data_IF_766008843594
#
_entry.id   IF_766008843594
#
_cell.length_a   1.000
_cell.length_b   1.000
_cell.length_c   1.000
_cell.angle_alpha   90.00
_cell.angle_beta   90.00
_cell.angle_gamma   90.00
#
_symmetry.space_group_name_H-M   'P 1'
#
loop_
_entity.id
_entity.type
_entity.pdbx_description
1 polymer ?
#
# COMPACT_ATOMS: atom_id res chain seq x y z
N UNK A 1 3.07 -1.12 20.90
CA UNK A 1 2.12 0.17 20.39
C UNK A 1 1.11 -1.00 19.18
N UNK A 2 0.05 -0.78 18.74
CA UNK A 2 -0.98 -1.90 17.94
C UNK A 2 -1.36 -0.79 17.47
N UNK A 3 -1.80 -0.80 16.29
CA UNK A 3 -2.74 0.06 15.22
C UNK A 3 -4.05 -0.12 15.48
N UNK A 4 -4.98 0.51 16.04
CA UNK A 4 -6.01 0.46 16.18
C UNK A 4 -7.00 1.16 15.39
N UNK A 5 -6.72 2.32 14.24
CA UNK A 5 -7.04 2.81 13.33
C UNK A 5 -6.33 3.08 12.34
N UNK A 6 -6.60 3.27 11.10
CA UNK A 6 -6.15 4.02 10.14
C UNK A 6 -6.84 4.75 8.87
N UNK A 7 -6.39 5.61 8.30
CA UNK A 7 -7.30 6.37 7.21
C UNK A 7 -5.97 6.97 6.46
N UNK A 8 -6.61 7.50 5.24
CA UNK A 8 -6.21 8.48 3.99
C UNK A 8 -7.28 9.25 3.54
N UNK A 9 -6.37 10.17 3.13
CA UNK A 9 -7.61 11.01 2.58
C UNK A 9 -6.95 11.30 0.86
N UNK A 10 -7.68 11.18 -0.24
CA UNK A 10 -7.39 11.11 -1.50
C UNK A 10 -8.01 12.04 -2.19
N UNK A 11 -6.85 13.31 -2.44
CA UNK A 11 -7.38 14.60 -3.17
C UNK A 11 -7.79 14.19 -4.75
N UNK A 12 -8.45 13.90 -5.55
CA UNK A 12 -8.57 13.28 -6.74
C UNK A 12 -9.67 14.05 -7.44
N UNK A 13 -10.65 13.49 -8.42
CA UNK A 13 -11.65 14.60 -9.18
C UNK A 13 -13.20 14.68 -7.74
N UNK A 14 -12.81 13.53 -6.74
CA UNK A 14 -13.75 13.57 -5.54
C UNK A 14 -12.45 13.67 -4.39
N UNK A 15 -12.74 14.21 -3.25
CA UNK A 15 -12.03 14.21 -2.04
C UNK A 15 -12.32 12.67 -1.33
N UNK A 16 -11.81 11.98 -1.24
CA UNK A 16 -12.41 10.24 -0.58
C UNK A 16 -11.80 10.13 0.71
N UNK A 17 -12.48 9.75 1.87
CA UNK A 17 -11.60 9.13 3.00
C UNK A 17 -11.59 7.89 3.11
N UNK A 18 -10.94 6.81 3.17
CA UNK A 18 -10.72 5.27 3.48
C UNK A 18 -10.63 5.49 4.49
N UNK A 19 -10.94 5.02 5.31
CA UNK A 19 -11.05 4.47 7.18
C UNK A 19 -11.24 2.77 7.47
N UNK A 20 -9.78 2.72 8.03
CA UNK A 20 -9.90 1.03 8.67
C UNK A 20 -10.22 1.27 9.68
N UNK A 21 -11.58 0.67 10.78
CA UNK A 21 -11.39 0.36 11.99
C UNK A 21 -12.25 -0.81 12.53
N UNK A 22 -11.89 -1.43 13.50
CA UNK A 22 -12.75 -2.30 13.59
C UNK A 22 -13.18 -3.85 12.75
N UNK A 23 -11.68 -3.66 12.25
CA UNK A 23 -11.90 -5.30 10.97
C UNK A 23 -12.51 -4.56 10.18
N UNK A 24 -12.62 -3.38 9.34
CA UNK A 24 -13.79 -2.95 8.29
C UNK A 24 -13.04 -1.73 7.60
N UNK A 25 -12.77 -1.87 6.56
CA UNK A 25 -12.69 -0.59 5.97
C UNK A 25 -13.86 -0.01 5.02
N UNK A 26 -13.98 1.47 5.27
CA UNK A 26 -15.35 2.24 4.76
C UNK A 26 -14.53 3.10 3.88
N UNK A 27 -15.48 3.41 2.90
CA UNK A 27 -14.95 4.85 1.73
C UNK A 27 -16.25 5.87 2.10
N UNK A 28 -15.48 7.42 2.27
CA UNK A 28 -16.31 8.43 2.20
C UNK A 28 -16.14 9.23 1.18
N UNK A 29 -17.18 10.01 0.44
CA UNK A 29 -16.32 11.17 -0.33
C UNK A 29 -17.29 12.51 0.39
N UNK A 30 -16.13 13.47 0.49
CA UNK A 30 -16.70 14.69 0.77
C UNK A 30 -17.96 15.24 -0.11
N UNK A 31 -18.83 15.61 0.51
CA UNK A 31 -20.25 16.39 -0.35
C UNK A 31 -19.53 18.12 -0.76
N UNK A 32 -19.50 18.30 -1.64
CA UNK A 32 -19.28 19.78 -1.93
C UNK A 32 -20.41 20.39 -2.39
N UNK A 33 -21.97 19.92 -2.53
CA UNK A 33 -23.30 20.40 -3.04
C UNK A 33 -23.15 21.77 -1.86
N UNK A 34 -23.26 22.97 -2.55
CA UNK A 34 -23.62 24.36 -2.08
C UNK A 34 -24.42 24.63 -1.23
N UNK A 35 -25.42 23.31 -1.30
CA UNK A 35 -26.81 23.18 -0.25
C UNK A 35 -26.45 23.96 1.86
N UNK A 36 -25.14 23.30 1.88
CA UNK A 36 -24.78 22.96 3.44
C UNK A 36 -23.59 24.66 3.36
N UNK A 37 -23.85 25.69 3.04
CA UNK A 37 -22.80 26.47 3.34
C UNK A 37 -22.23 27.20 4.40
N UNK A 38 -22.57 25.95 5.67
CA UNK A 38 -21.69 25.84 6.98
C UNK A 38 -21.06 24.49 7.08
N UNK A 39 -21.35 23.60 7.04
CA UNK A 39 -20.51 22.34 7.35
C UNK A 39 -20.16 21.62 5.97
N UNK A 40 -18.91 21.32 5.59
CA UNK A 40 -18.53 20.14 5.21
C UNK A 40 -18.81 18.68 5.54
N UNK A 41 -18.98 17.36 5.10
CA UNK A 41 -19.31 15.77 5.66
C UNK A 41 -19.18 15.36 4.61
N UNK A 42 -18.54 13.81 4.82
CA UNK A 42 -18.37 12.71 4.38
C UNK A 42 -19.81 12.30 4.38
N UNK A 43 -19.83 11.64 3.38
CA UNK A 43 -21.15 10.91 3.50
C UNK A 43 -20.33 9.35 2.56
N UNK A 44 -21.06 8.87 3.72
CA UNK A 44 -20.77 7.31 3.54
C UNK A 44 -21.19 6.37 2.06
N UNK A 45 -20.11 5.90 1.39
CA UNK A 45 -20.69 5.13 -0.04
C UNK A 45 -20.92 3.76 0.22
N UNK A 46 -19.40 2.84 0.49
CA UNK A 46 -19.34 1.64 0.59
C UNK A 46 -18.44 0.83 1.82
N UNK A 47 -18.64 -0.19 2.40
CA UNK A 47 -17.53 -1.00 2.83
C UNK A 47 -16.47 -1.86 1.89
N UNK A 48 -15.57 -1.71 1.42
CA UNK A 48 -14.37 -2.05 0.81
C UNK A 48 -14.62 -3.66 0.50
N UNK A 49 -13.85 -4.38 -0.16
CA UNK A 49 -13.54 -5.55 -0.28
C UNK A 49 -12.14 -5.35 -1.40
N UNK A 50 -11.07 -6.56 -1.19
CA UNK A 50 -10.04 -5.36 -1.71
C UNK A 50 -10.33 -7.18 -3.01
N UNK A 51 -10.02 -6.88 -4.10
CA UNK A 51 -10.26 -7.74 -5.22
C UNK A 51 -8.85 -8.80 -5.25
N UNK A 52 -9.35 -9.52 -4.93
CA UNK A 52 -8.11 -11.14 -4.65
C UNK A 52 -8.07 -12.38 -6.45
N UNK A 53 -7.83 -11.18 -7.25
CA UNK A 53 -7.47 -12.20 -8.58
C UNK A 53 -6.33 -12.82 -8.71
N UNK A 54 -6.26 -13.98 -9.50
CA UNK A 54 -4.97 -14.27 -9.90
C UNK A 54 -4.55 -13.96 -11.32
N UNK A 55 -5.29 -13.60 -12.20
CA UNK A 55 -4.77 -12.75 -13.52
C UNK A 55 -5.50 -11.87 -13.39
N UNK A 56 -5.36 -10.57 -14.49
CA UNK A 56 -5.79 -9.27 -14.66
C UNK A 56 -5.61 -8.13 -12.84
N UNK A 57 -6.27 -7.14 -13.32
CA UNK A 57 -5.86 -5.91 -12.25
C UNK A 57 -4.54 -5.32 -12.50
N UNK A 58 -4.05 -4.34 -11.85
CA UNK A 58 -2.70 -3.38 -12.17
C UNK A 58 -1.87 -3.79 -10.93
N UNK A 59 -0.70 -3.80 -11.56
CA UNK A 59 0.78 -3.26 -11.22
C UNK A 59 1.16 -2.18 -11.05
N UNK A 60 1.40 -1.70 -9.77
CA UNK A 60 1.80 -0.53 -9.32
C UNK A 60 3.44 -0.61 -9.10
N UNK A 61 4.64 -0.62 -9.94
CA UNK A 61 6.11 -1.16 -9.36
C UNK A 61 6.71 0.44 -9.53
N UNK A 62 7.17 0.90 -8.37
CA UNK A 62 7.71 1.94 -8.11
C UNK A 62 9.35 1.72 -7.36
N UNK A 63 10.38 2.43 -7.67
CA UNK A 63 12.16 2.04 -8.04
C UNK A 63 12.56 2.70 -9.12
N UNK A 64 14.17 2.49 -8.79
CA UNK A 64 14.95 2.87 -9.83
C UNK A 64 14.58 1.17 -10.88
N UNK A 65 14.12 1.13 -12.10
CA UNK A 65 14.07 -0.05 -12.28
C UNK A 65 15.38 -0.91 -13.23
N UNK A 66 16.19 0.02 -13.20
CA UNK A 66 17.86 -0.62 -13.95
C UNK A 66 18.49 -0.98 -12.71
N UNK A 67 18.02 -0.45 -11.63
CA UNK A 67 18.57 -1.00 -9.94
C UNK A 67 17.80 -2.15 -9.55
N UNK A 68 16.70 -2.42 -10.33
CA UNK A 68 16.10 -4.02 -9.02
C UNK A 68 16.79 -4.72 -9.15
N UNK A 69 16.74 -6.02 -8.20
CA UNK A 69 17.54 -6.84 -8.01
C UNK A 69 16.72 -8.20 -8.96
N UNK A 70 17.74 -8.94 -9.18
CA UNK A 70 16.61 -10.15 -10.49
C UNK A 70 15.38 -10.96 -9.77
N UNK A 71 15.85 -10.95 -8.31
CA UNK A 71 14.23 -11.01 -7.77
C UNK A 71 12.87 -9.97 -8.03
N UNK A 72 12.99 -8.99 -8.24
CA UNK A 72 12.25 -7.95 -8.44
C UNK A 72 11.99 -8.00 -9.83
N UNK A 73 12.98 -7.87 -10.67
CA UNK A 73 13.04 -7.83 -12.14
C UNK A 73 12.26 -9.26 -13.06
N UNK A 74 12.27 -10.57 -12.08
CA UNK A 74 11.51 -11.90 -11.77
C UNK A 74 9.95 -11.86 -11.51
N UNK A 75 9.78 -11.09 -10.36
CA UNK A 75 8.16 -11.06 -10.53
C UNK A 75 7.67 -9.86 -11.26
N UNK A 76 8.50 -8.55 -11.49
CA UNK A 76 7.61 -7.65 -12.79
C UNK A 76 7.02 -8.79 -13.66
N UNK A 77 8.23 -9.56 -14.08
CA UNK A 77 7.71 -10.84 -15.41
C UNK A 77 6.35 -11.59 -15.22
N UNK A 78 6.50 -12.03 -14.37
CA UNK A 78 5.33 -12.82 -13.37
C UNK A 78 4.27 -12.34 -13.34
N UNK A 79 3.97 -10.71 -12.98
CA UNK A 79 2.85 -10.17 -13.20
C UNK A 79 2.58 -9.49 -14.39
N UNK A 80 3.23 -9.61 -15.76
CA UNK A 80 3.68 -9.35 -16.97
C UNK A 80 2.53 -10.72 -17.59
N UNK A 81 3.27 -11.81 -17.51
CA UNK A 81 2.31 -13.10 -18.03
C UNK A 81 1.40 -13.11 -17.18
N UNK A 82 1.07 -12.66 -16.21
CA UNK A 82 -0.80 -12.87 -15.47
C UNK A 82 -1.25 -11.22 -15.55
N UNK A 83 -1.05 -11.05 -17.44
CA UNK A 83 -1.78 -9.47 -17.81
C UNK A 83 -2.14 -8.48 -16.99
N UNK A 84 -1.03 -8.63 -15.47
CA UNK A 84 -1.26 -7.06 -14.80
C UNK A 84 -0.90 -5.91 -15.45
N UNK A 85 -2.10 -4.79 -15.59
CA UNK A 85 -1.64 -3.51 -16.20
C UNK A 85 -0.66 -2.84 -15.59
N UNK A 86 0.15 -2.37 -16.21
CA UNK A 86 1.01 -0.95 -15.17
C UNK A 86 0.24 -0.04 -14.95
N UNK A 87 0.25 0.76 -14.14
CA UNK A 87 -0.15 1.76 -13.61
C UNK A 87 0.61 2.25 -12.62
N UNK A 88 1.28 3.38 -13.01
CA UNK A 88 2.29 4.22 -11.76
C UNK A 88 1.72 5.51 -11.89
N UNK A 89 1.01 5.97 -10.87
CA UNK A 89 0.81 7.62 -10.57
C UNK A 89 2.27 8.36 -10.12
N UNK A 90 2.54 7.77 -9.12
CA UNK A 90 3.57 8.68 -8.40
C UNK A 90 2.85 8.85 -7.19
N UNK A 91 1.88 8.61 -7.33
CA UNK A 91 0.85 8.77 -5.56
C UNK A 91 0.84 7.71 -4.97
N UNK A 92 1.30 7.13 -4.04
CA UNK A 92 1.29 5.72 -3.58
C UNK A 92 -0.16 6.29 -2.84
N UNK A 93 -0.55 6.61 -2.23
CA UNK A 93 -2.12 7.07 -1.96
C UNK A 93 -3.28 6.72 -3.19
N UNK A 94 -2.75 7.62 -4.21
CA UNK A 94 -3.81 7.29 -5.66
C UNK A 94 -3.44 5.98 -6.24
N UNK A 95 -2.09 5.67 -6.26
CA UNK A 95 -2.28 3.94 -6.34
C UNK A 95 -2.93 2.95 -5.48
N UNK A 96 -2.69 3.10 -4.67
CA UNK A 96 -3.30 2.13 -3.51
C UNK A 96 -4.61 2.23 -3.68
N UNK A 97 -5.69 3.38 -3.68
CA UNK A 97 -6.69 3.58 -3.36
C UNK A 97 -7.60 3.00 -5.76
N UNK A 98 -6.67 2.83 -6.20
CA UNK A 98 -6.60 2.17 -7.53
C UNK A 98 -7.27 0.48 -7.23
N UNK A 99 -6.32 -0.01 -6.71
CA UNK A 99 -5.77 -1.13 -5.49
C UNK A 99 -6.49 -1.99 -5.34
N UNK A 100 -7.64 -0.62 -4.46
CA UNK A 100 -9.13 -0.86 -3.31
C UNK A 100 -10.41 -1.52 -4.40
N UNK A 101 -10.10 -0.82 -5.79
CA UNK A 101 -11.12 -0.77 -7.06
C UNK A 101 -10.50 -1.86 -7.88
N UNK A 102 -9.60 -1.75 -8.35
CA UNK A 102 -9.22 -3.00 -9.28
C UNK A 102 -8.46 -4.42 -8.93
N UNK A 103 -7.93 -4.51 -7.36
CA UNK A 103 -7.09 -5.55 -7.01
C UNK A 103 -5.37 -5.62 -7.68
N UNK A 104 -4.78 -6.30 -7.47
CA UNK A 104 -3.43 -6.19 -7.75
C UNK A 104 -2.70 -5.43 -6.96
N UNK A 105 -1.88 -4.73 -7.02
CA UNK A 105 0.30 -5.17 -6.32
C UNK A 105 0.76 -3.69 -6.40
N UNK A 106 0.80 -2.57 -4.66
CA UNK A 106 1.50 -1.50 -4.90
C UNK A 106 2.90 -2.41 -4.42
N UNK A 107 4.54 -2.27 -5.21
CA UNK A 107 5.44 -1.89 -4.45
C UNK A 107 6.45 -0.70 -4.85
N UNK A 108 7.43 -0.37 -4.13
CA UNK A 108 8.14 0.30 -3.94
C UNK A 108 9.87 -0.69 -3.50
N UNK A 109 10.37 -1.36 -4.78
CA UNK A 109 11.48 -2.09 -4.57
C UNK A 109 12.87 -0.84 -4.01
N UNK A 110 13.71 -0.97 -3.33
CA UNK A 110 14.69 -0.59 -3.03
C UNK A 110 15.84 -0.28 -3.94
N UNK A 111 15.65 0.98 -4.36
CA UNK A 111 16.68 1.41 -5.73
C UNK A 111 17.54 2.46 -5.40
N UNK A 112 19.31 2.19 -4.95
CA UNK A 112 19.06 1.10 -4.09
C UNK A 112 19.36 1.58 -2.37
N UNK A 113 18.65 2.87 -2.17
CA UNK A 113 18.40 2.89 -0.75
C UNK A 113 16.88 3.03 -0.78
N UNK A 114 16.27 2.51 0.27
CA UNK A 114 14.93 2.53 0.77
C UNK A 114 14.70 3.91 0.88
N UNK A 115 13.52 4.28 0.36
CA UNK A 115 12.44 5.51 0.25
C UNK A 115 11.16 5.90 1.11
N UNK A 116 10.60 4.78 1.51
CA UNK A 116 9.33 5.16 2.29
C UNK A 116 9.37 4.93 3.55
N UNK A 117 9.01 5.68 4.25
CA UNK A 117 9.08 5.97 5.55
C UNK A 117 7.84 4.42 6.55
N UNK A 118 8.35 3.82 7.38
CA UNK A 118 7.66 2.35 7.65
C UNK A 118 6.25 3.17 8.51
N UNK A 119 6.57 3.87 9.53
CA UNK A 119 5.76 4.29 10.74
C UNK A 119 4.80 5.28 10.01
N UNK A 120 5.09 5.78 9.01
CA UNK A 120 3.73 7.26 8.81
C UNK A 120 3.47 6.95 6.97
N UNK A 121 4.04 6.18 6.01
CA UNK A 121 3.60 6.01 4.77
C UNK A 121 3.09 4.69 4.72
N UNK A 122 3.81 3.21 5.06
CA UNK A 122 3.87 1.81 5.03
C UNK A 122 2.86 1.47 5.92
N UNK A 123 3.02 1.62 6.91
CA UNK A 123 2.11 0.86 8.50
C UNK A 123 0.57 1.24 8.15
N UNK A 124 0.25 2.82 7.67
CA UNK A 124 -1.05 3.12 7.93
C UNK A 124 -1.68 2.60 6.78
N UNK A 125 -1.15 2.26 5.59
CA UNK A 125 -1.61 1.97 4.03
C UNK A 125 -1.48 0.37 4.43
N UNK A 126 -0.46 -0.29 4.68
CA UNK A 126 -0.56 -2.27 5.01
C UNK A 126 -1.77 -2.14 6.08
N UNK A 127 -1.78 -1.47 6.77
CA UNK A 127 -3.19 -1.79 7.96
C UNK A 127 -4.20 -1.73 7.20
N UNK A 128 -4.90 -0.66 6.63
CA UNK A 128 -5.97 -0.88 5.43
C UNK A 128 -5.87 -2.05 4.17
N UNK A 129 -4.76 -2.88 3.97
CA UNK A 129 -4.92 -3.94 2.76
C UNK A 129 -4.94 -4.92 4.39
N UNK A 130 -4.41 -5.10 5.17
CA UNK A 130 -4.44 -6.42 5.77
C UNK A 130 -5.64 -6.59 6.23
N UNK A 131 -6.22 -5.33 6.88
CA UNK A 131 -8.06 -5.16 7.57
C UNK A 131 -9.08 -6.40 6.13
N UNK A 132 -8.61 -5.89 5.06
CA UNK A 132 -9.04 -6.52 3.68
C UNK A 132 -8.48 -7.52 3.36
N UNK A 133 -7.91 -8.41 3.84
CA UNK A 133 -7.20 -9.75 3.97
C UNK A 133 -6.18 -9.75 2.67
N UNK A 134 -5.45 -8.28 2.19
CA UNK A 134 -4.35 -8.21 1.45
C UNK A 134 -3.07 -8.72 2.15
N UNK A 135 -1.68 -8.36 1.95
CA UNK A 135 -0.78 -8.97 2.19
C UNK A 135 0.26 -7.41 2.20
N UNK A 136 0.79 -7.17 3.33
CA UNK A 136 2.04 -6.14 3.01
C UNK A 136 3.65 -6.93 3.51
N UNK A 137 4.47 -6.86 2.32
CA UNK A 137 5.96 -6.76 3.48
C UNK A 137 7.16 -5.88 3.02
N UNK A 138 7.78 -5.81 3.92
CA UNK A 138 9.10 -5.17 3.86
C UNK A 138 10.14 -5.66 2.81
N UNK A 139 10.34 -5.13 1.92
CA UNK A 139 11.38 -5.80 1.46
C UNK A 139 13.04 -4.84 1.06
N UNK A 140 13.40 -5.95 1.64
CA UNK A 140 15.19 -4.94 1.80
C UNK A 140 15.28 -3.76 2.82
N UNK A 141 15.61 -4.31 4.03
CA UNK A 141 16.77 -2.98 4.47
C UNK A 141 17.52 -2.52 4.14
N UNK A 142 18.68 -1.57 4.35
CA UNK A 142 19.69 -0.58 4.01
C UNK A 142 20.69 -1.75 4.03
N UNK A 143 20.53 -2.84 4.97
CA UNK A 143 21.89 -3.81 5.58
C UNK A 143 21.40 -4.76 4.26
N UNK A 144 20.35 -4.84 4.45
CA UNK A 144 20.01 -6.75 3.33
C UNK A 144 18.92 -6.30 2.84
N UNK A 145 18.90 -6.56 1.44
CA UNK A 145 18.05 -6.36 0.07
C UNK A 145 17.43 -7.75 -0.21
N UNK A 146 17.89 -8.83 0.69
CA UNK A 146 16.85 -9.73 0.73
C UNK A 146 15.88 -10.23 1.47
N UNK A 147 15.89 -9.64 2.38
CA UNK A 147 15.38 -9.72 3.85
C UNK A 147 13.82 -9.29 3.81
N UNK A 148 12.95 -9.86 3.89
CA UNK A 148 11.58 -10.00 3.38
C UNK A 148 10.87 -10.42 5.24
N UNK A 149 10.07 -8.96 5.44
CA UNK A 149 9.07 -8.86 7.10
C UNK A 149 8.15 -8.84 6.54
N UNK A 150 7.07 -9.44 7.74
CA UNK A 150 5.80 -8.97 7.44
C UNK A 150 5.43 -8.07 8.65
N UNK A 151 4.05 -7.32 8.70
CA UNK A 151 4.21 -6.42 9.55
C UNK A 151 4.36 -6.69 11.17
N UNK A 152 3.87 -8.00 11.36
CA UNK A 152 3.33 -7.89 12.53
C UNK A 152 5.58 -8.30 13.46
N UNK A 153 6.26 -8.11 12.04
CA UNK A 153 7.90 -8.33 12.73
C UNK A 153 8.44 -6.73 13.16
N UNK A 154 7.33 -5.36 12.42
CA UNK A 154 8.19 -4.27 12.65
C UNK A 154 8.00 -3.89 14.24
N UNK A 155 9.31 -3.50 14.87
CA UNK A 155 9.63 -2.69 15.84
C UNK A 155 8.59 -1.71 16.42
N UNK A 156 7.57 -1.87 17.46
CA UNK A 156 6.60 -0.95 17.46
C UNK A 156 7.24 0.60 17.90
N UNK A 157 6.19 1.44 17.18
CA UNK A 157 6.88 3.31 17.75
C UNK A 157 6.48 3.12 19.43
N UNK A 158 7.73 3.84 20.34
CA UNK A 158 7.56 4.22 21.11
C UNK A 158 8.12 5.54 21.66
N UNK A 159 8.09 5.90 22.51
CA UNK A 159 8.40 7.03 23.05
C UNK A 159 10.05 7.25 22.93
N UNK A 160 10.94 6.21 23.02
CA UNK A 160 11.94 6.37 22.58
C UNK A 160 11.96 6.47 21.36
N UNK A 161 11.97 5.89 20.32
CA UNK A 161 12.38 5.66 19.03
C UNK A 161 11.21 6.50 17.76
N UNK A 162 10.22 6.96 18.54
CA UNK A 162 9.39 8.28 17.51
C UNK A 162 10.40 9.00 16.97
N UNK A 163 11.79 9.97 17.94
CA UNK A 163 12.27 10.31 16.77
C UNK A 163 13.11 10.32 15.67
N UNK A 164 12.79 8.61 15.24
CA UNK A 164 14.03 8.01 14.57
C UNK A 164 12.48 8.03 13.60
N UNK A 165 11.34 8.17 13.47
CA UNK A 165 10.30 7.89 12.77
C UNK A 165 10.56 8.22 11.18
N UNK A 166 10.96 9.63 10.85
CA UNK A 166 11.79 9.96 9.83
C UNK A 166 13.09 9.25 8.70
N UNK A 167 13.75 8.75 9.69
CA UNK A 167 14.83 8.22 8.98
C UNK A 167 14.70 6.72 8.66
N UNK A 168 13.46 5.73 9.35
CA UNK A 168 13.11 4.54 9.16
C UNK A 168 12.79 4.29 7.75
N UNK A 169 13.25 4.11 6.55
CA UNK A 169 12.27 3.90 5.64
C UNK A 169 13.27 2.53 5.81
N UNK A 170 12.16 1.86 4.53
CA UNK A 170 12.08 0.47 3.85
C UNK A 170 11.58 0.40 1.96
N UNK A 171 12.04 -0.85 1.81
CA UNK A 171 11.45 -0.81 0.44
C UNK A 171 10.42 -1.64 0.84
N UNK A 172 9.25 -1.85 0.22
CA UNK A 172 7.96 -3.06 -0.02
C UNK A 172 7.06 -3.61 -0.72
N UNK A 173 6.14 -3.93 -0.78
CA UNK A 173 4.76 -4.44 -1.16
C UNK A 173 3.84 -5.13 -0.46
N UNK A 174 2.69 -4.28 -1.14
CA UNK A 174 1.94 -4.48 -0.26
C UNK A 174 0.31 -4.81 -1.55
N UNK A 175 -0.70 -5.57 -1.30
CA UNK A 175 -1.50 -5.44 -2.12
C UNK A 175 -2.01 -7.06 -2.29
N UNK A 176 -3.71 -7.26 -2.98
CA UNK A 176 -3.76 -8.22 -2.83
C UNK A 176 -3.63 -9.80 -2.47
N UNK A 177 -3.44 -10.69 -2.04
CA UNK A 177 -2.76 -12.01 -1.46
C UNK A 177 -2.76 -12.93 -2.80
N UNK A 178 -2.96 -12.82 -3.30
CA UNK A 178 -2.67 -13.90 -4.73
C UNK A 178 -1.37 -13.18 -5.31
N UNK A 179 -1.35 -12.13 -5.99
CA UNK A 179 -0.36 -11.43 -6.58
C UNK A 179 0.57 -10.89 -5.37
N UNK A 180 0.62 -10.67 -4.59
CA UNK A 180 1.32 -10.73 -3.72
C UNK A 180 2.41 -12.24 -3.70
N UNK A 181 1.65 -13.05 -3.24
CA UNK A 181 2.40 -14.60 -3.36
C UNK A 181 3.41 -14.87 -4.38
N UNK A 182 2.74 -14.51 -5.82
CA UNK A 182 4.07 -14.27 -6.90
C UNK A 182 5.34 -13.87 -6.52
N UNK A 183 5.57 -12.98 -5.70
CA UNK A 183 7.29 -12.54 -5.02
C UNK A 183 8.07 -14.07 -4.44
N UNK A 184 7.03 -14.89 -4.11
CA UNK A 184 7.85 -15.79 -3.66
C UNK A 184 8.43 -16.99 -3.79
N UNK A 185 7.29 -17.26 -5.20
CA UNK A 185 7.29 -17.75 -6.39
C UNK A 185 8.27 -17.76 -7.56
N UNK A 186 8.84 -16.46 -7.52
CA UNK A 186 9.95 -16.10 -8.29
C UNK A 186 11.42 -15.86 -7.40
N UNK A 187 11.91 -16.93 -7.82
CA UNK A 187 13.53 -17.62 -7.27
C UNK A 187 14.42 -17.31 -8.22
#
# INVERSE_FOLDING_TARGET
GTIICSFYILYGIYTNLVLALNGKVAEFILDTSPYSMTFYHYIYQELKKLPNIVEGGIRCLGGDSTKWSDRCKAYEQALINRNFKNRYSGSFVGDLHAILTYGGIYSYFPSPKAKIRIYYEWLPLAFIIETLKGVFLIIGSPENTDEVKKMEHIEPLTVDNVNEIHTRTSGGLLGSEKPVALFFSTT
#
